data_IF_247918479855
#
_entry.id   IF_247918479855
#
_cell.length_a   1.000
_cell.length_b   1.000
_cell.length_c   1.000
_cell.angle_alpha   90.00
_cell.angle_beta   90.00
_cell.angle_gamma   90.00
#
_symmetry.space_group_name_H-M   'P 1'
#
loop_
_entity.id
_entity.type
_entity.pdbx_description
1 polymer ?
#
# COMPACT_ATOMS: atom_id res chain seq x y z
N UNK A 1 52.16 -42.99 -30.26
CA UNK A 1 51.93 -42.79 -28.46
C UNK A 1 50.17 -42.43 -28.06
N UNK A 2 49.50 -42.54 -27.71
CA UNK A 2 47.93 -42.21 -27.86
C UNK A 2 48.14 -41.17 -26.06
N UNK A 3 48.09 -39.56 -26.90
CA UNK A 3 47.53 -38.69 -25.35
C UNK A 3 46.07 -38.98 -24.94
N UNK A 4 45.43 -39.65 -24.04
CA UNK A 4 44.48 -39.33 -23.54
C UNK A 4 43.78 -37.92 -22.49
N UNK A 5 43.06 -37.66 -22.92
CA UNK A 5 42.63 -36.41 -22.70
C UNK A 5 42.21 -36.49 -21.33
N UNK A 6 42.06 -36.22 -20.16
CA UNK A 6 41.16 -36.53 -18.98
C UNK A 6 40.40 -35.58 -18.52
N UNK A 7 39.37 -35.52 -18.89
CA UNK A 7 38.12 -34.58 -18.51
C UNK A 7 38.02 -34.26 -17.12
N UNK A 8 38.35 -33.66 -16.29
CA UNK A 8 38.34 -33.79 -15.35
C UNK A 8 36.69 -32.67 -14.92
N UNK A 9 35.45 -33.48 -14.26
CA UNK A 9 34.49 -32.73 -14.17
C UNK A 9 34.29 -32.20 -13.06
N UNK A 10 33.66 -30.65 -12.93
CA UNK A 10 33.80 -29.36 -12.16
C UNK A 10 32.53 -30.46 -11.10
N UNK A 11 33.23 -29.97 -9.59
CA UNK A 11 32.35 -30.54 -8.37
C UNK A 11 31.02 -30.32 -7.96
N UNK A 12 29.72 -30.54 -8.16
CA UNK A 12 28.42 -30.70 -7.98
C UNK A 12 28.18 -29.53 -7.35
N UNK A 13 27.79 -28.44 -8.23
CA UNK A 13 27.02 -27.44 -7.68
C UNK A 13 25.65 -27.82 -6.67
N UNK A 14 25.80 -27.78 -5.46
CA UNK A 14 24.35 -28.02 -5.31
C UNK A 14 23.43 -26.39 -5.21
N UNK A 15 22.33 -26.88 -6.55
CA UNK A 15 21.40 -25.90 -6.65
C UNK A 15 19.95 -26.07 -5.46
N UNK A 16 20.01 -25.38 -4.72
CA UNK A 16 19.57 -24.71 -3.65
C UNK A 16 18.31 -24.25 -4.13
N UNK A 17 17.02 -25.07 -4.34
CA UNK A 17 15.65 -24.60 -4.97
C UNK A 17 14.72 -24.22 -3.60
N UNK A 18 15.43 -24.62 -2.37
CA UNK A 18 14.48 -24.28 -1.02
C UNK A 18 15.57 -23.79 0.05
N UNK A 19 15.12 -23.13 1.01
CA UNK A 19 16.03 -22.60 2.32
C UNK A 19 15.98 -23.77 2.45
N UNK A 20 17.35 -23.66 4.20
CA UNK A 20 17.75 -24.78 4.96
C UNK A 20 16.77 -24.78 5.84
N UNK A 21 16.62 -26.24 6.52
CA UNK A 21 16.42 -25.92 7.72
C UNK A 21 16.43 -25.17 9.20
N UNK A 22 17.80 -24.77 8.95
CA UNK A 22 18.71 -23.71 9.94
C UNK A 22 17.85 -22.35 9.49
N UNK A 23 17.99 -22.19 8.38
CA UNK A 23 17.22 -20.71 7.82
C UNK A 23 16.07 -20.50 8.13
N UNK A 24 15.14 -21.85 8.44
CA UNK A 24 13.41 -21.83 8.72
C UNK A 24 13.70 -21.55 10.15
N UNK A 25 14.53 -21.81 10.72
CA UNK A 25 15.07 -21.77 12.22
C UNK A 25 15.25 -20.47 12.84
N UNK A 26 16.22 -19.95 12.36
CA UNK A 26 16.44 -18.64 12.05
C UNK A 26 15.54 -17.16 11.73
N UNK A 27 14.75 -17.73 11.38
CA UNK A 27 13.56 -16.65 11.07
C UNK A 27 12.95 -16.40 12.64
N UNK A 28 13.29 -14.63 13.13
CA UNK A 28 13.00 -14.48 14.13
C UNK A 28 11.30 -14.35 13.87
N UNK A 29 10.36 -15.20 14.93
CA UNK A 29 9.15 -14.73 14.72
C UNK A 29 8.25 -13.82 15.36
N UNK A 30 9.21 -12.75 16.16
CA UNK A 30 9.08 -11.30 15.47
C UNK A 30 8.87 -10.14 14.43
N UNK A 31 9.99 -11.29 13.46
CA UNK A 31 10.04 -10.18 12.17
C UNK A 31 8.57 -10.67 11.65
N UNK A 32 8.00 -11.49 11.84
CA UNK A 32 6.10 -11.29 10.88
C UNK A 32 5.66 -10.41 11.95
N UNK A 33 4.08 -10.60 10.71
CA UNK A 33 3.16 -9.36 11.65
C UNK A 33 2.94 -9.70 12.61
N UNK A 34 3.15 -8.51 13.64
CA UNK A 34 2.85 -8.80 14.77
C UNK A 34 0.74 -9.30 15.28
N UNK A 35 1.12 -10.69 16.06
CA UNK A 35 -0.06 -11.32 15.93
C UNK A 35 -0.85 -10.51 16.77
N UNK A 36 -2.87 -10.34 16.13
CA UNK A 36 -3.37 -9.69 16.49
C UNK A 36 -3.83 -9.75 17.74
N UNK A 37 -4.63 -9.40 18.82
CA UNK A 37 -4.99 -9.25 19.99
C UNK A 37 -6.39 -9.48 19.59
N UNK A 38 -7.09 -11.00 20.61
CA UNK A 38 -8.63 -11.29 20.73
C UNK A 38 -9.57 -9.68 20.55
N UNK A 39 -9.17 -8.97 21.38
CA UNK A 39 -10.03 -7.23 21.01
C UNK A 39 -9.65 -6.68 19.62
N UNK A 40 -8.12 -6.28 19.45
CA UNK A 40 -8.04 -6.12 17.79
C UNK A 40 -9.13 -6.78 16.30
N UNK A 41 -9.06 -8.53 17.01
CA UNK A 41 -10.25 -9.13 16.36
C UNK A 41 -11.14 -8.75 15.63
N UNK A 42 -11.48 -8.67 17.51
CA UNK A 42 -13.27 -8.44 17.83
C UNK A 42 -13.70 -7.21 16.85
N UNK A 43 -12.69 -6.15 17.21
CA UNK A 43 -12.85 -4.73 16.65
C UNK A 43 -13.24 -4.83 14.89
N UNK A 44 -12.44 -5.41 14.39
CA UNK A 44 -11.81 -5.97 12.78
C UNK A 44 -13.25 -6.48 12.41
N UNK A 45 -13.73 -7.64 12.94
CA UNK A 45 -14.66 -8.37 12.89
C UNK A 45 -16.09 -7.45 12.59
N UNK A 46 -16.09 -6.81 13.68
CA UNK A 46 -17.43 -6.04 14.20
C UNK A 46 -17.37 -4.85 12.88
N UNK A 47 -16.21 -3.85 12.54
CA UNK A 47 -15.85 -2.84 11.51
C UNK A 47 -16.29 -3.56 10.39
N UNK A 48 -16.46 -5.06 9.72
CA UNK A 48 -16.55 -5.37 8.12
C UNK A 48 -17.98 -5.74 8.69
N UNK A 49 -18.68 -6.25 9.67
CA UNK A 49 -19.88 -6.89 9.29
C UNK A 49 -20.78 -5.00 9.29
N UNK A 50 -20.35 -4.00 9.74
CA UNK A 50 -20.95 -3.15 9.42
C UNK A 50 -21.12 -2.77 8.04
N UNK A 51 -22.77 -2.12 7.63
CA UNK A 51 -23.10 -2.30 6.36
C UNK A 51 -22.09 -1.09 5.69
N UNK A 52 -21.64 -1.13 4.40
CA UNK A 52 -21.20 -0.27 3.85
C UNK A 52 -22.17 1.39 4.38
N UNK A 53 -21.10 2.22 4.66
CA UNK A 53 -21.83 3.64 4.92
C UNK A 53 -22.85 4.02 3.26
N UNK A 54 -23.96 4.76 2.96
CA UNK A 54 -24.58 4.74 2.03
C UNK A 54 -23.99 5.90 1.57
N UNK A 55 -23.73 5.58 0.13
CA UNK A 55 -22.93 6.59 -0.70
C UNK A 55 -24.09 7.61 -0.77
N UNK A 56 -24.00 8.63 -0.16
CA UNK A 56 -24.77 10.04 -0.12
C UNK A 56 -24.32 10.62 -1.88
N UNK A 57 -25.50 9.85 -3.15
CA UNK A 57 -24.87 10.62 -4.43
C UNK A 57 -25.53 12.08 -4.37
N UNK A 58 -25.14 12.77 -5.09
CA UNK A 58 -25.77 14.23 -5.41
C UNK A 58 -24.70 15.36 -5.66
N UNK A 59 -24.83 16.30 -6.16
CA UNK A 59 -23.76 17.52 -6.85
C UNK A 59 -22.80 18.32 -5.95
N UNK A 60 -23.81 18.97 -4.79
CA UNK A 60 -23.42 18.99 -3.54
C UNK A 60 -22.23 18.07 -2.91
N UNK A 61 -22.47 16.77 -2.37
CA UNK A 61 -21.71 16.17 -1.97
C UNK A 61 -20.49 15.49 -2.94
N UNK A 62 -20.61 15.30 -4.15
CA UNK A 62 -19.16 15.49 -5.04
C UNK A 62 -18.62 16.58 -4.93
N UNK A 63 -19.03 17.84 -4.86
CA UNK A 63 -18.49 19.15 -4.29
C UNK A 63 -17.73 19.23 -2.96
N UNK A 64 -18.45 18.84 -1.99
CA UNK A 64 -18.02 18.28 -0.70
C UNK A 64 -16.83 17.51 -0.68
N UNK A 65 -16.88 16.46 -1.19
CA UNK A 65 -15.88 15.39 -1.48
C UNK A 65 -14.87 15.70 -2.45
N UNK A 66 -14.92 16.78 -3.13
CA UNK A 66 -13.65 17.22 -4.00
C UNK A 66 -12.74 18.38 -3.41
N UNK A 67 -13.83 19.32 -2.48
CA UNK A 67 -13.20 20.49 -1.76
C UNK A 67 -12.10 19.48 -0.79
N UNK A 68 -12.52 18.86 0.18
CA UNK A 68 -12.00 18.12 1.38
C UNK A 68 -10.57 17.53 0.66
N UNK A 69 -10.61 16.76 -0.12
CA UNK A 69 -9.73 16.40 -1.09
C UNK A 69 -8.50 16.83 -1.34
N UNK A 70 -8.92 18.49 -2.20
CA UNK A 70 -8.02 19.17 -2.35
C UNK A 70 -7.10 20.12 -0.83
N UNK A 71 -7.47 20.04 -0.01
CA UNK A 71 -7.48 20.77 1.12
C UNK A 71 -6.81 19.70 1.81
N UNK A 72 -6.85 18.13 1.74
CA UNK A 72 -5.97 17.16 2.30
C UNK A 72 -4.60 17.47 1.05
N UNK A 73 -4.84 17.28 0.25
CA UNK A 73 -3.24 17.33 -1.12
C UNK A 73 -2.56 18.22 -0.69
N UNK A 74 -3.36 19.50 -0.61
CA UNK A 74 -2.46 20.95 -0.37
C UNK A 74 -1.71 20.67 1.00
N UNK A 75 -1.89 19.87 1.88
CA UNK A 75 -1.11 19.97 3.62
C UNK A 75 -0.37 19.15 2.78
N UNK A 76 -0.31 17.78 2.13
CA UNK A 76 0.41 17.00 1.66
C UNK A 76 1.58 17.33 0.51
N UNK A 77 1.40 18.44 -0.23
CA UNK A 77 2.31 18.86 -1.33
C UNK A 77 3.39 19.30 -1.13
N UNK A 78 4.12 18.98 -1.22
CA UNK A 78 5.99 19.50 -1.00
C UNK A 78 6.30 20.57 -2.77
N UNK A 79 5.64 20.35 -3.80
CA UNK A 79 5.63 21.53 -4.67
C UNK A 79 5.47 22.69 -4.76
N UNK A 80 5.81 23.77 -5.01
CA UNK A 80 4.25 25.00 -5.19
C UNK A 80 3.90 24.66 -6.53
N UNK A 81 4.30 24.02 -7.89
CA UNK A 81 3.61 23.93 -8.78
C UNK A 81 1.76 22.97 -7.78
N UNK A 82 2.01 21.91 -7.58
CA UNK A 82 1.01 21.49 -7.04
C UNK A 82 0.21 22.04 -5.69
N UNK A 83 0.43 22.44 -5.25
CA UNK A 83 0.23 24.10 -4.13
C UNK A 83 -0.66 24.55 -4.93
N UNK A 84 0.15 25.17 -6.02
CA UNK A 84 -0.70 26.06 -6.49
C UNK A 84 -1.98 25.82 -7.80
N UNK A 85 -1.81 24.30 -8.51
CA UNK A 85 -2.98 23.66 -8.51
C UNK A 85 -3.75 23.30 -7.76
N UNK A 86 -3.95 23.15 -6.76
CA UNK A 86 -4.65 22.17 -5.58
C UNK A 86 -5.34 23.63 -5.46
N UNK A 87 -4.92 24.96 -4.63
CA UNK A 87 -5.49 25.57 -4.42
C UNK A 87 -6.12 26.71 -5.34
N UNK A 88 -6.18 26.80 -6.84
CA UNK A 88 -7.16 27.09 -7.80
C UNK A 88 -8.29 26.12 -8.25
N UNK A 89 -7.84 24.63 -8.00
CA UNK A 89 -9.23 23.36 -8.03
C UNK A 89 -10.25 23.81 -6.63
N UNK A 90 -9.61 24.12 -5.77
CA UNK A 90 -10.12 24.68 -4.55
C UNK A 90 -11.46 25.72 -4.28
N UNK A 91 -10.56 26.68 -5.11
CA UNK A 91 -11.63 27.86 -5.10
C UNK A 91 -12.53 27.98 -6.55
N UNK A 92 -12.43 27.08 -7.67
CA UNK A 92 -13.47 26.75 -8.92
C UNK A 92 -13.95 26.04 -8.09
N UNK A 93 -13.97 24.99 -7.43
CA UNK A 93 -15.31 24.39 -6.64
C UNK A 93 -16.57 25.06 -5.50
N UNK A 94 -15.32 26.06 -5.09
CA UNK A 94 -16.36 27.27 -3.71
C UNK A 94 -17.18 28.03 -4.67
N UNK A 95 -16.72 28.32 -5.87
CA UNK A 95 -17.38 29.16 -6.81
C UNK A 95 -18.62 28.78 -7.67
N UNK A 96 -18.26 27.61 -7.74
CA UNK A 96 -19.16 26.44 -8.21
C UNK A 96 -20.70 26.28 -7.48
N UNK A 97 -20.55 26.31 -6.23
CA UNK A 97 -21.62 26.03 -5.13
C UNK A 97 -22.32 27.27 -4.98
N UNK A 98 -21.27 28.62 -4.86
CA UNK A 98 -21.86 29.81 -4.18
C UNK A 98 -23.29 30.49 -5.97
N UNK A 99 -23.22 29.94 -6.88
CA UNK A 99 -23.59 30.37 -7.83
C UNK A 99 -24.61 29.59 -7.93
N UNK A 100 -25.04 29.27 -7.16
CA UNK A 100 -26.77 28.47 -7.40
C UNK A 100 -27.56 28.37 -5.78
#
# INVERSE_FOLDING_TARGET
MSTKQTFEHPAPVEQRDVPSLKEVIEVDPSAGPKPMTIQEYKARTAAREQPPKKKRGGRRIKSLSARRLNIELLKTATNEEDQQRYKESHTVIHTQDDVL
#
